data_IF_230554561800
#
_entry.id   IF_230554561800
#
_cell.length_a   1.000
_cell.length_b   1.000
_cell.length_c   1.000
_cell.angle_alpha   90.00
_cell.angle_beta   90.00
_cell.angle_gamma   90.00
#
_symmetry.space_group_name_H-M   'P 1'
#
loop_
_entity.id
_entity.type
_entity.pdbx_description
1 polymer ?
#
# COMPACT_ATOMS: atom_id res chain seq x y z
N UNK A 1 7.25 40.39 -18.68
CA UNK A 1 8.14 41.04 -20.04
C UNK A 1 9.29 42.24 -19.40
N UNK A 2 10.32 41.92 -18.86
CA UNK A 2 11.10 42.85 -17.99
C UNK A 2 11.82 43.59 -19.19
N UNK A 3 11.41 45.13 -19.32
CA UNK A 3 11.73 46.05 -19.67
C UNK A 3 13.37 46.46 -19.92
N UNK A 4 14.77 46.55 -20.31
CA UNK A 4 15.61 47.04 -19.66
C UNK A 4 15.27 48.44 -19.91
N UNK A 5 15.94 48.94 -18.41
CA UNK A 5 16.23 50.47 -19.34
C UNK A 5 17.47 50.89 -20.15
N UNK A 6 17.17 51.44 -21.30
CA UNK A 6 18.39 51.76 -22.13
C UNK A 6 19.30 52.17 -21.43
N UNK A 7 20.48 51.66 -20.88
CA UNK A 7 21.51 52.35 -20.68
C UNK A 7 22.28 52.89 -21.13
N UNK A 8 22.19 54.47 -21.65
CA UNK A 8 22.77 54.97 -22.87
C UNK A 8 24.39 54.85 -22.06
N UNK A 9 25.40 54.13 -22.84
CA UNK A 9 26.36 54.19 -22.53
C UNK A 9 27.05 55.56 -23.61
N UNK A 10 26.51 56.62 -23.60
CA UNK A 10 27.26 58.03 -23.65
C UNK A 10 28.75 58.03 -22.62
N UNK A 11 29.68 58.71 -23.47
CA UNK A 11 30.97 58.75 -22.86
C UNK A 11 31.03 59.70 -21.76
N UNK A 12 31.39 59.87 -20.78
CA UNK A 12 31.53 60.51 -19.84
C UNK A 12 32.05 61.72 -20.16
N UNK A 13 31.48 63.28 -20.12
CA UNK A 13 32.18 64.34 -20.51
C UNK A 13 33.70 63.88 -19.61
N UNK A 14 34.85 64.76 -20.12
CA UNK A 14 36.02 64.67 -19.40
C UNK A 14 35.74 65.79 -18.16
N UNK A 15 36.71 65.29 -17.24
CA UNK A 15 35.67 66.55 -15.44
C UNK A 15 36.61 67.49 -15.73
N UNK A 16 35.78 68.58 -16.24
CA UNK A 16 36.65 70.03 -16.14
C UNK A 16 37.05 70.68 -14.97
N UNK A 17 36.77 70.27 -13.98
CA UNK A 17 36.98 70.53 -12.76
C UNK A 17 37.15 69.64 -11.15
N UNK A 18 38.11 69.67 -10.14
CA UNK A 18 38.24 68.70 -9.41
C UNK A 18 37.13 67.90 -8.86
N UNK A 19 36.23 68.83 -8.76
CA UNK A 19 34.71 68.57 -8.15
C UNK A 19 33.96 67.66 -8.97
N UNK A 20 33.98 68.15 -10.27
CA UNK A 20 33.16 67.03 -11.45
C UNK A 20 34.20 65.44 -11.18
N UNK A 21 35.20 65.38 -11.31
CA UNK A 21 35.99 63.85 -11.29
C UNK A 21 35.49 63.38 -9.33
N UNK A 22 35.48 64.13 -8.60
CA UNK A 22 35.29 63.53 -7.59
C UNK A 22 33.84 63.02 -7.42
N UNK A 23 32.53 63.74 -8.25
CA UNK A 23 31.03 63.30 -8.27
C UNK A 23 31.33 62.09 -9.55
N UNK A 24 31.95 62.16 -10.67
CA UNK A 24 31.66 61.20 -11.16
C UNK A 24 32.48 59.70 -10.34
N UNK A 25 33.14 59.86 -9.79
CA UNK A 25 34.18 58.60 -8.90
C UNK A 25 33.29 57.99 -8.05
N UNK A 26 32.31 59.27 -6.89
CA UNK A 26 31.49 58.77 -6.22
C UNK A 26 30.19 57.78 -6.83
N UNK A 27 29.37 58.20 -8.33
CA UNK A 27 28.72 58.15 -9.29
C UNK A 27 28.71 56.56 -9.23
N UNK A 28 30.39 56.17 -9.80
CA UNK A 28 30.31 55.03 -10.21
C UNK A 28 30.97 53.97 -9.26
N UNK A 29 31.10 54.26 -8.05
CA UNK A 29 30.99 53.63 -7.16
C UNK A 29 29.47 53.07 -6.21
N UNK A 30 28.80 54.04 -6.40
CA UNK A 30 27.35 53.81 -6.23
C UNK A 30 26.90 52.98 -7.26
N UNK A 31 26.79 53.22 -8.33
CA UNK A 31 26.76 52.41 -9.30
C UNK A 31 27.03 50.96 -9.78
N UNK A 32 28.51 50.77 -9.34
CA UNK A 32 28.85 49.41 -8.99
C UNK A 32 27.92 48.94 -8.03
N UNK A 33 28.16 49.31 -6.58
CA UNK A 33 27.53 49.03 -5.34
C UNK A 33 25.93 48.21 -5.34
N UNK A 34 25.68 49.38 -6.32
CA UNK A 34 23.96 48.45 -6.90
C UNK A 34 23.49 47.44 -7.11
N UNK A 35 24.55 47.65 -8.30
CA UNK A 35 24.68 46.56 -9.52
C UNK A 35 25.07 45.48 -8.74
N UNK A 36 25.93 45.39 -7.65
CA UNK A 36 26.25 43.94 -7.54
C UNK A 36 25.77 44.07 -6.27
N UNK A 37 24.71 44.35 -6.14
CA UNK A 37 23.55 44.24 -4.64
C UNK A 37 22.23 43.73 -5.14
N UNK A 38 22.07 44.13 -6.46
CA UNK A 38 21.01 43.34 -7.19
C UNK A 38 21.44 41.96 -7.76
N UNK A 39 23.03 41.83 -8.48
CA UNK A 39 22.98 40.32 -8.64
C UNK A 39 23.19 39.42 -7.50
N UNK A 40 23.29 39.85 -6.46
CA UNK A 40 23.32 39.26 -5.46
C UNK A 40 22.00 39.07 -5.18
N UNK A 41 21.21 39.45 -4.80
CA UNK A 41 19.61 39.29 -4.32
C UNK A 41 18.92 38.27 -5.61
N UNK A 42 19.52 38.49 -6.82
CA UNK A 42 19.33 37.57 -8.11
C UNK A 42 19.87 36.26 -7.69
N UNK A 43 20.91 36.18 -7.11
CA UNK A 43 21.56 34.85 -7.01
C UNK A 43 20.51 34.03 -5.59
N UNK A 44 20.46 34.84 -4.40
CA UNK A 44 19.90 35.04 -3.48
C UNK A 44 18.24 33.79 -3.71
N UNK A 45 17.58 34.71 -4.74
CA UNK A 45 16.43 34.07 -5.11
C UNK A 45 16.59 32.77 -5.68
N UNK A 46 17.97 32.52 -6.86
CA UNK A 46 17.83 31.62 -7.45
C UNK A 46 18.06 30.81 -6.72
N UNK A 47 19.07 30.61 -5.30
CA UNK A 47 19.76 29.72 -4.79
C UNK A 47 18.05 29.27 -3.65
N UNK A 48 17.32 29.88 -3.44
CA UNK A 48 15.75 29.95 -2.78
C UNK A 48 14.90 28.84 -3.70
N UNK A 49 14.53 29.10 -4.65
CA UNK A 49 13.83 28.85 -5.93
C UNK A 49 14.78 27.26 -5.92
N UNK A 50 15.95 26.74 -5.87
CA UNK A 50 17.06 25.75 -6.36
C UNK A 50 16.68 25.01 -4.75
N UNK A 51 16.78 25.49 -3.78
CA UNK A 51 16.85 24.32 -2.57
C UNK A 51 15.29 24.17 -2.16
N UNK A 52 14.48 25.12 -2.54
CA UNK A 52 12.40 24.80 -2.01
C UNK A 52 12.07 23.57 -3.40
N UNK A 53 13.25 23.36 -4.56
CA UNK A 53 12.69 22.48 -5.61
C UNK A 53 13.45 21.33 -5.33
N UNK A 54 14.87 20.93 -4.80
CA UNK A 54 15.13 19.77 -3.95
C UNK A 54 14.68 19.53 -2.93
N UNK A 55 13.88 20.41 -1.66
CA UNK A 55 13.15 19.76 -1.17
C UNK A 55 11.64 19.27 -1.23
N UNK A 56 11.36 19.68 -1.98
CA UNK A 56 9.98 19.36 -2.83
C UNK A 56 9.93 18.19 -3.11
N UNK A 57 11.26 17.66 -4.11
CA UNK A 57 11.48 16.82 -4.83
C UNK A 57 11.80 15.27 -3.80
N UNK A 58 12.66 15.75 -2.89
CA UNK A 58 13.09 14.59 -1.77
C UNK A 58 11.48 14.30 -0.54
N UNK A 59 10.98 15.50 -0.42
CA UNK A 59 9.33 15.06 0.38
C UNK A 59 8.94 14.36 -0.73
N UNK A 60 8.74 14.22 -1.90
CA UNK A 60 8.04 13.59 -3.21
C UNK A 60 8.51 11.95 -2.96
N UNK A 61 9.62 12.28 -3.04
CA UNK A 61 10.57 10.85 -3.38
C UNK A 61 10.54 9.71 -1.92
N UNK A 62 10.53 10.90 -0.97
CA UNK A 62 9.92 9.91 0.51
C UNK A 62 9.20 9.55 1.23
N UNK A 63 8.21 10.50 0.64
CA UNK A 63 6.30 9.67 0.17
C UNK A 63 6.46 8.49 -0.69
N UNK A 64 7.17 8.25 -1.36
CA UNK A 64 7.16 7.05 -2.36
C UNK A 64 7.72 5.73 -1.48
N UNK A 65 8.11 5.54 -0.51
CA UNK A 65 9.05 4.61 0.29
C UNK A 65 8.44 3.42 -0.50
N UNK A 66 9.39 2.55 -0.71
CA UNK A 66 9.06 1.18 -1.10
C UNK A 66 10.28 0.28 -0.31
N UNK A 67 8.65 -0.04 0.42
CA UNK A 67 9.36 -0.79 1.38
C UNK A 67 9.37 -2.36 0.16
N UNK A 68 10.86 -2.97 -0.24
CA UNK A 68 10.81 -4.09 -0.41
C UNK A 68 10.96 -5.19 0.66
N UNK A 69 9.98 -6.01 0.59
CA UNK A 69 10.16 -7.35 1.29
C UNK A 69 10.48 -8.18 0.84
N UNK A 70 11.48 -8.93 1.30
CA UNK A 70 11.96 -9.96 1.63
C UNK A 70 12.02 -11.43 1.70
N UNK A 71 11.38 -12.05 0.74
CA UNK A 71 10.66 -13.83 1.02
C UNK A 71 12.46 -14.03 1.36
N UNK A 72 11.87 -15.00 1.87
CA UNK A 72 13.01 -15.97 2.77
C UNK A 72 12.07 -17.32 2.81
N UNK A 73 12.43 -18.64 1.86
CA UNK A 73 12.17 -19.55 1.14
C UNK A 73 12.84 -20.37 2.16
N UNK A 74 11.64 -21.56 3.01
CA UNK A 74 12.63 -22.39 4.01
C UNK A 74 12.46 -23.72 3.05
N UNK A 75 13.39 -24.48 2.70
CA UNK A 75 12.78 -25.92 2.38
C UNK A 75 12.71 -26.90 3.42
N UNK A 76 12.10 -28.35 2.62
CA UNK A 76 12.09 -29.18 3.44
C UNK A 76 13.28 -29.79 4.41
N UNK A 77 14.44 -28.93 4.50
CA UNK A 77 15.09 -29.35 4.88
C UNK A 77 15.91 -28.66 6.43
N UNK A 78 14.57 -27.44 6.40
CA UNK A 78 15.06 -26.34 7.44
C UNK A 78 16.39 -25.15 6.66
N UNK A 79 16.65 -25.19 5.46
CA UNK A 79 17.65 -24.14 4.89
C UNK A 79 16.94 -23.18 5.31
N UNK A 80 17.03 -22.14 4.86
CA UNK A 80 16.79 -20.66 4.63
C UNK A 80 17.39 -20.69 3.15
N UNK A 81 16.89 -20.79 2.06
CA UNK A 81 17.38 -20.06 0.44
C UNK A 81 16.89 -18.67 0.73
N UNK A 82 17.62 -17.58 0.84
CA UNK A 82 17.30 -16.41 0.64
C UNK A 82 16.92 -16.04 -0.73
N UNK A 83 15.76 -15.91 -0.84
CA UNK A 83 14.94 -15.70 -2.39
C UNK A 83 15.53 -14.03 -2.54
N UNK A 84 16.18 -13.53 -3.24
CA UNK A 84 16.57 -12.23 -2.86
C UNK A 84 15.33 -11.03 -2.95
N UNK A 85 15.19 -9.71 -2.75
CA UNK A 85 13.96 -8.88 -2.70
C UNK A 85 13.21 -9.11 -3.50
N UNK A 86 11.96 -9.60 -3.01
CA UNK A 86 10.17 -9.68 -3.96
C UNK A 86 10.22 -8.58 -4.81
N UNK A 87 10.99 -9.34 -5.96
CA UNK A 87 10.79 -8.43 -7.56
C UNK A 87 9.64 -8.24 -7.82
N UNK A 88 8.74 -7.03 -8.07
CA UNK A 88 7.75 -6.60 -8.75
C UNK A 88 7.43 -7.88 -9.86
N UNK A 89 7.43 -9.03 -10.12
CA UNK A 89 7.19 -10.02 -10.28
C UNK A 89 7.37 -11.05 -9.92
N UNK A 90 7.28 -11.29 -8.34
CA UNK A 90 7.28 -12.51 -7.68
C UNK A 90 5.68 -13.31 -7.68
N UNK A 91 5.69 -14.19 -7.93
CA UNK A 91 4.30 -14.74 -8.17
C UNK A 91 4.56 -16.01 -6.84
N UNK A 92 2.89 -16.05 -6.03
CA UNK A 92 2.98 -16.79 -5.03
C UNK A 92 2.81 -18.49 -5.78
N UNK A 93 3.14 -19.04 -5.37
CA UNK A 93 3.49 -20.88 -4.99
C UNK A 93 1.53 -21.44 -4.96
N UNK A 94 1.24 -22.19 -5.41
CA UNK A 94 -0.17 -22.99 -5.58
C UNK A 94 0.11 -23.10 -3.91
N UNK A 95 0.83 -23.97 -3.38
CA UNK A 95 0.56 -24.37 -1.70
C UNK A 95 0.73 -23.02 -0.95
N UNK A 96 1.27 -22.18 -1.03
CA UNK A 96 1.37 -20.78 -0.64
C UNK A 96 0.06 -19.93 -0.74
N UNK A 97 -0.81 -19.74 -1.97
CA UNK A 97 -1.97 -19.02 -2.29
C UNK A 97 -2.98 -20.72 -1.53
N UNK A 98 -3.12 -21.80 -1.91
CA UNK A 98 -4.04 -23.09 -1.09
C UNK A 98 -3.82 -22.66 0.85
N UNK A 99 -2.71 -22.31 1.04
CA UNK A 99 -2.84 -21.89 2.77
C UNK A 99 -3.23 -20.60 2.96
N UNK A 100 -3.01 -20.00 2.55
CA UNK A 100 -4.12 -18.73 2.44
C UNK A 100 -5.67 -18.46 2.40
N UNK A 101 -6.14 -19.45 1.23
CA UNK A 101 -7.24 -19.42 1.04
C UNK A 101 -7.70 -20.49 2.16
N UNK A 102 -7.02 -21.42 2.25
CA UNK A 102 -7.75 -22.07 3.80
C UNK A 102 -8.33 -21.39 4.64
N UNK A 103 -6.77 -20.65 5.46
CA UNK A 103 -7.22 -19.50 6.47
C UNK A 103 -8.29 -18.59 6.11
N UNK A 104 -8.70 -18.21 5.07
CA UNK A 104 -9.51 -16.95 4.72
C UNK A 104 -10.70 -17.69 5.04
N UNK A 105 -11.40 -19.11 4.38
CA UNK A 105 -12.28 -19.97 4.49
C UNK A 105 -12.50 -20.14 6.28
N UNK A 106 -11.48 -20.30 6.81
CA UNK A 106 -11.89 -20.50 8.39
C UNK A 106 -12.23 -19.65 8.84
N UNK A 107 -11.27 -18.32 9.03
CA UNK A 107 -11.79 -17.07 9.67
C UNK A 107 -13.09 -16.43 9.18
N UNK A 108 -13.76 -16.53 8.25
CA UNK A 108 -14.63 -16.27 7.87
C UNK A 108 -16.32 -16.92 7.94
N UNK A 109 -15.91 -18.44 8.28
CA UNK A 109 -16.95 -19.35 8.10
C UNK A 109 -17.02 -20.22 9.57
N UNK A 110 -15.58 -20.00 10.40
CA UNK A 110 -15.70 -20.55 11.86
C UNK A 110 -16.66 -19.28 12.83
N UNK A 111 -17.46 -20.15 13.61
CA UNK A 111 -18.06 -19.07 14.41
C UNK A 111 -17.77 -20.03 15.92
N UNK A 112 -16.54 -19.66 16.48
CA UNK A 112 -15.95 -19.46 17.69
C UNK A 112 -16.94 -19.28 18.87
N UNK A 113 -17.02 -19.85 20.44
CA UNK A 113 -17.52 -19.42 21.32
C UNK A 113 -17.12 -18.17 21.55
N UNK A 114 -15.76 -17.53 21.27
CA UNK A 114 -15.27 -16.27 22.11
C UNK A 114 -15.81 -15.12 20.91
N UNK A 115 -16.44 -14.01 21.30
CA UNK A 115 -16.51 -13.27 20.65
C UNK A 115 -15.42 -12.08 20.06
N UNK A 116 -14.85 -12.02 20.72
CA UNK A 116 -13.34 -11.42 20.60
C UNK A 116 -12.50 -12.24 19.47
N UNK A 117 -12.49 -13.58 19.72
CA UNK A 117 -11.89 -14.39 17.93
C UNK A 117 -12.97 -13.88 17.14
N UNK A 118 -13.52 -14.13 17.19
CA UNK A 118 -14.98 -13.83 15.63
C UNK A 118 -14.41 -12.77 15.41
N UNK A 119 -14.05 -11.60 15.98
CA UNK A 119 -13.72 -10.54 15.78
C UNK A 119 -12.60 -10.22 14.93
N UNK A 120 -11.69 -10.74 15.59
CA UNK A 120 -10.35 -10.77 14.93
C UNK A 120 -9.95 -11.44 14.04
N UNK A 121 -10.91 -12.70 13.39
CA UNK A 121 -10.99 -13.77 12.44
C UNK A 121 -11.38 -12.77 11.23
N UNK A 122 -12.27 -12.05 11.31
CA UNK A 122 -12.97 -11.58 10.93
C UNK A 122 -12.03 -9.93 9.82
N UNK A 123 -11.41 -9.80 11.13
CA UNK A 123 -10.07 -8.37 10.64
C UNK A 123 -9.56 -8.88 10.06
N UNK A 124 -9.04 -10.41 10.64
CA UNK A 124 -7.75 -10.69 8.99
C UNK A 124 -8.17 -10.79 8.06
N UNK A 125 -9.55 -11.37 7.86
CA UNK A 125 -10.11 -11.74 6.72
C UNK A 125 -10.33 -10.78 5.64
N UNK A 126 -10.95 -9.49 6.06
CA UNK A 126 -10.24 -8.32 5.44
C UNK A 126 -8.91 -7.90 5.05
N UNK A 127 -7.93 -8.04 5.69
CA UNK A 127 -6.60 -7.66 5.37
C UNK A 127 -6.24 -8.55 4.07
N UNK A 128 -7.06 -9.90 3.89
CA UNK A 128 -7.10 -10.65 2.96
C UNK A 128 -7.93 -10.23 1.51
N UNK A 129 -8.62 -9.22 1.52
CA UNK A 129 -9.48 -8.79 0.13
C UNK A 129 -9.31 -7.41 -0.13
N UNK A 130 -9.90 -7.06 -1.62
CA UNK A 130 -9.91 -5.89 -2.32
C UNK A 130 -10.78 -5.34 -1.95
N UNK A 131 -11.41 -4.35 -1.88
CA UNK A 131 -12.00 -3.61 -1.97
C UNK A 131 -13.53 -4.42 -2.66
N UNK A 132 -13.51 -4.88 -3.64
CA UNK A 132 -14.59 -5.86 -4.21
C UNK A 132 -14.99 -6.77 -3.47
N UNK A 133 -14.21 -7.42 -3.01
CA UNK A 133 -14.21 -8.30 -2.05
C UNK A 133 -14.52 -8.60 -0.87
N UNK A 134 -14.59 -7.13 -0.26
CA UNK A 134 -14.95 -6.46 1.38
C UNK A 134 -16.23 -6.23 0.90
N UNK A 135 -16.83 -5.80 -0.25
CA UNK A 135 -18.21 -5.23 -0.60
C UNK A 135 -18.92 -6.96 -0.35
N UNK A 136 -18.47 -8.02 -1.02
CA UNK A 136 -19.03 -9.49 -0.99
C UNK A 136 -18.91 -9.70 0.43
N UNK A 137 -17.92 -9.80 1.62
CA UNK A 137 -17.84 -10.16 2.49
C UNK A 137 -19.07 -9.28 3.69
N UNK A 138 -19.05 -7.79 2.99
CA UNK A 138 -19.86 -6.80 3.97
C UNK A 138 -21.67 -7.76 3.21
N UNK A 139 -21.96 -7.86 2.45
CA UNK A 139 -23.15 -8.29 1.99
C UNK A 139 -23.17 -9.68 3.07
N UNK A 140 -22.58 -10.83 3.10
CA UNK A 140 -22.57 -11.87 3.42
C UNK A 140 -22.70 -11.44 5.10
N UNK A 141 -22.13 -10.94 5.60
CA UNK A 141 -22.20 -10.15 6.97
C UNK A 141 -23.36 -9.95 7.46
N UNK A 142 -24.04 -8.87 6.95
CA UNK A 142 -25.11 -8.28 6.92
C UNK A 142 -26.36 -9.51 6.88
N UNK A 143 -26.57 -10.34 5.89
CA UNK A 143 -27.28 -11.74 5.99
C UNK A 143 -26.90 -12.85 6.65
N UNK A 144 -26.14 -12.84 7.38
CA UNK A 144 -25.99 -14.15 8.50
C UNK A 144 -24.93 -13.74 9.47
N UNK A 145 -24.98 -12.44 10.15
CA UNK A 145 -24.55 -11.86 11.33
C UNK A 145 -24.21 -13.09 12.58
N UNK A 146 -22.92 -12.86 12.23
CA UNK A 146 -21.76 -13.80 12.85
C UNK A 146 -21.73 -13.65 14.27
N UNK A 147 -21.87 -12.61 14.75
CA UNK A 147 -21.96 -12.27 15.89
C UNK A 147 -23.22 -12.23 16.46
N UNK A 148 -24.39 -12.23 16.09
CA UNK A 148 -25.33 -12.45 16.57
C UNK A 148 -25.50 -13.98 17.20
N UNK A 149 -24.82 -15.15 16.04
CA UNK A 149 -24.98 -16.36 16.56
C UNK A 149 -23.88 -17.00 17.49
N UNK A 150 -22.64 -16.06 18.29
CA UNK A 150 -21.62 -16.08 19.20
C UNK A 150 -22.74 -16.21 20.45
N UNK A 151 -21.96 -17.53 21.51
CA UNK A 151 -22.94 -17.84 22.64
C UNK A 151 -23.80 -18.48 22.57
N UNK A 152 -24.62 -18.93 21.25
CA UNK A 152 -25.76 -19.85 21.05
C UNK A 152 -25.36 -20.61 20.23
N UNK A 153 -24.97 -20.87 19.44
CA UNK A 153 -24.41 -22.14 18.45
C UNK A 153 -22.78 -21.62 17.98
N UNK A 154 -21.89 -22.86 17.68
CA UNK A 154 -20.49 -22.48 17.28
C UNK A 154 -20.48 -23.19 16.20
N UNK A 155 -19.14 -23.32 15.27
CA UNK A 155 -19.31 -23.43 14.05
C UNK A 155 -17.67 -23.78 13.76
N UNK A 156 -17.55 -25.05 13.58
CA UNK A 156 -16.22 -25.79 13.25
C UNK A 156 -16.17 -25.69 11.69
N UNK A 157 -15.25 -24.93 11.13
CA UNK A 157 -14.44 -24.94 9.51
C UNK A 157 -13.30 -26.53 9.59
N UNK A 158 -13.52 -27.11 8.50
CA UNK A 158 -12.62 -28.12 8.17
C UNK A 158 -12.55 -27.94 6.28
N UNK A 159 -11.33 -27.53 6.12
CA UNK A 159 -11.35 -27.11 4.71
C UNK A 159 -10.78 -28.24 3.94
N UNK A 160 -11.54 -29.38 3.26
CA UNK A 160 -11.25 -30.65 2.39
C UNK A 160 -10.04 -30.53 1.55
N UNK A 161 -10.51 -29.65 0.33
CA UNK A 161 -9.58 -29.49 -0.95
C UNK A 161 -9.10 -27.68 -1.19
N UNK A 162 -8.24 -27.45 -1.86
CA UNK A 162 -8.27 -26.43 -2.65
C UNK A 162 -7.74 -26.20 -3.87
N UNK A 163 -8.20 -26.57 -4.63
CA UNK A 163 -7.80 -26.84 -6.35
C UNK A 163 -7.80 -25.46 -7.36
N UNK A 164 -6.83 -25.39 -7.80
CA UNK A 164 -6.71 -23.92 -8.58
C UNK A 164 -7.80 -25.05 -10.07
N UNK A 165 -8.54 -23.75 -10.05
CA UNK A 165 -9.61 -23.97 -11.20
C UNK A 165 -9.39 -23.00 -12.68
N UNK A 166 -8.31 -21.94 -12.45
CA UNK A 166 -8.48 -20.59 -13.35
C UNK A 166 -6.99 -20.70 -13.24
N UNK A 167 -5.87 -19.89 -14.35
CA UNK A 167 -4.81 -18.77 -13.45
C UNK A 167 -5.13 -17.89 -12.18
N UNK A 168 -6.44 -17.25 -12.04
CA UNK A 168 -6.92 -16.57 -10.97
C UNK A 168 -7.84 -17.11 -10.05
N UNK A 169 -8.53 -18.26 -10.35
CA UNK A 169 -9.77 -18.49 -9.58
C UNK A 169 -9.58 -19.82 -9.09
N UNK A 170 -9.59 -20.19 -7.60
CA UNK A 170 -9.84 -21.66 -6.69
C UNK A 170 -11.16 -22.14 -6.75
N UNK A 171 -11.46 -23.39 -6.81
CA UNK A 171 -12.12 -24.29 -5.70
C UNK A 171 -11.26 -24.73 -4.70
N UNK A 172 -12.70 -24.11 -3.70
CA UNK A 172 -12.18 -25.01 -2.06
C UNK A 172 -13.03 -25.29 -1.63
N UNK A 173 -13.25 -26.74 -1.20
CA UNK A 173 -14.55 -27.24 -0.64
C UNK A 173 -14.01 -27.22 0.95
N UNK A 174 -14.92 -27.17 1.95
CA UNK A 174 -14.97 -27.62 2.92
C UNK A 174 -16.37 -27.77 3.84
N UNK A 175 -15.77 -28.47 5.09
CA UNK A 175 -17.26 -28.88 5.54
C UNK A 175 -17.22 -28.09 7.14
N UNK A 176 -18.27 -27.92 7.53
CA UNK A 176 -19.07 -26.98 8.35
C UNK A 176 -19.16 -28.16 9.41
N UNK A 177 -19.42 -27.83 10.37
CA UNK A 177 -20.12 -28.87 11.87
C UNK A 177 -20.16 -27.75 12.70
N UNK A 178 -21.82 -27.69 13.07
CA UNK A 178 -22.66 -26.68 13.35
C UNK A 178 -22.99 -27.59 14.94
N UNK A 179 -22.58 -27.09 16.14
CA UNK A 179 -22.67 -26.98 17.32
C UNK A 179 -23.71 -26.10 18.30
N UNK A 180 -25.18 -27.13 18.80
CA UNK A 180 -25.27 -25.87 19.53
C UNK A 180 -25.62 -27.25 21.35
N UNK A 181 -25.06 -26.14 22.10
CA UNK A 181 -24.80 -26.36 23.60
C UNK A 181 -24.14 -27.65 23.64
N UNK A 182 -22.52 -27.01 22.75
CA UNK A 182 -21.88 -28.45 22.91
C UNK A 182 -22.10 -29.66 22.24
N UNK A 183 -23.01 -30.01 21.44
CA UNK A 183 -23.78 -31.25 20.86
C UNK A 183 -23.57 -30.69 19.37
N UNK A 184 -23.11 -31.83 18.36
CA UNK A 184 -23.55 -31.75 17.13
C UNK A 184 -24.59 -31.54 16.91
N UNK A 185 -25.17 -30.51 15.98
CA UNK A 185 -26.44 -30.46 15.39
C UNK A 185 -26.47 -30.57 14.21
N UNK A 186 -25.74 -30.35 13.39
CA UNK A 186 -25.70 -30.49 11.95
C UNK A 186 -24.36 -30.45 11.33
N UNK A 187 -24.19 -31.09 10.03
CA UNK A 187 -22.71 -31.17 9.40
C UNK A 187 -22.74 -30.62 8.00
N UNK A 188 -22.53 -30.08 7.25
CA UNK A 188 -22.78 -29.37 6.20
C UNK A 188 -21.49 -28.77 5.19
N UNK A 189 -21.42 -29.34 4.04
CA UNK A 189 -20.96 -29.94 3.10
C UNK A 189 -20.89 -28.17 2.06
N UNK A 190 -19.27 -27.26 1.54
CA UNK A 190 -19.65 -26.31 0.69
C UNK A 190 -18.76 -26.14 0.01
N UNK A 191 -19.20 -25.43 -1.00
CA UNK A 191 -18.09 -25.57 -1.88
C UNK A 191 -17.53 -23.96 -2.43
N UNK A 192 -16.89 -23.41 -2.69
CA UNK A 192 -16.05 -21.73 -2.82
C UNK A 192 -15.94 -21.64 -4.69
N UNK A 193 -15.60 -20.47 -4.49
CA UNK A 193 -14.80 -20.07 -6.08
C UNK A 193 -14.37 -19.06 -5.72
N UNK A 194 -13.04 -18.98 -5.16
CA UNK A 194 -12.36 -18.09 -4.98
C UNK A 194 -11.65 -17.27 -6.17
N UNK A 195 -11.92 -15.74 -6.23
CA UNK A 195 -11.09 -15.22 -7.09
C UNK A 195 -10.17 -14.36 -6.56
N UNK A 196 -8.49 -14.77 -7.06
CA UNK A 196 -7.41 -13.43 -6.51
C UNK A 196 -6.99 -12.95 -7.19
N UNK A 197 -6.43 -11.43 -6.56
CA UNK A 197 -5.05 -10.73 -7.39
C UNK A 197 -4.13 -10.73 -6.77
N UNK A 198 -3.16 -10.54 -6.98
CA UNK A 198 -1.70 -10.65 -6.79
C UNK A 198 -1.20 -9.57 -6.66
N UNK A 199 -1.11 -8.01 -5.33
CA UNK A 199 -0.47 -7.22 -5.43
C UNK A 199 0.61 -6.82 -4.51
N UNK A 200 2.13 -6.44 -4.76
CA UNK A 200 3.03 -6.37 -3.63
C UNK A 200 2.56 -5.61 -3.16
N UNK A 201 3.05 -6.18 -1.43
CA UNK A 201 3.03 -4.91 -0.43
C UNK A 201 3.44 -3.78 -0.67
N UNK A 202 2.99 -2.37 -0.50
CA UNK A 202 3.29 -1.37 -0.77
C UNK A 202 4.17 -0.32 0.40
N UNK A 203 3.49 -0.83 1.74
CA UNK A 203 4.20 -0.43 3.23
C UNK A 203 4.08 -1.59 4.24
N UNK A 204 4.93 -1.09 5.07
CA UNK A 204 5.31 -2.08 6.24
C UNK A 204 3.89 -2.50 6.69
N UNK A 205 2.96 -2.00 7.00
CA UNK A 205 1.50 -2.29 7.93
C UNK A 205 1.31 -3.71 6.43
N UNK A 206 1.18 -3.67 5.44
CA UNK A 206 0.69 -4.51 4.90
C UNK A 206 1.79 -5.40 4.82
N UNK A 207 2.98 -5.16 4.22
CA UNK A 207 3.82 -6.50 4.75
C UNK A 207 3.56 -7.36 5.58
N UNK A 208 3.17 -6.55 6.76
CA UNK A 208 3.16 -7.53 8.26
C UNK A 208 1.90 -8.58 7.99
N UNK A 209 0.84 -7.76 7.49
CA UNK A 209 -0.41 -8.61 7.30
C UNK A 209 -0.79 -9.30 6.49
N UNK A 210 -0.13 -9.30 5.62
CA UNK A 210 -0.08 -9.86 3.80
C UNK A 210 0.99 -9.54 3.04
N UNK A 211 2.09 -10.66 3.58
CA UNK A 211 3.41 -10.72 3.42
C UNK A 211 3.55 -10.85 1.57
N UNK A 212 2.90 -11.65 0.72
CA UNK A 212 2.61 -12.69 -0.37
C UNK A 212 1.56 -11.66 -1.19
N UNK A 213 0.96 -10.53 -0.64
CA UNK A 213 0.41 -9.82 -1.43
C UNK A 213 -0.84 -10.36 -1.99
N UNK A 214 -1.46 -11.53 -1.18
CA UNK A 214 -2.45 -12.03 -2.01
C UNK A 214 -4.02 -11.54 -1.60
N UNK A 215 -4.60 -11.27 -2.26
CA UNK A 215 -6.16 -10.80 -1.91
C UNK A 215 -7.09 -11.65 -2.85
N UNK A 216 -8.01 -11.64 -1.93
CA UNK A 216 -9.53 -12.35 -3.07
C UNK A 216 -10.45 -11.11 -3.23
N UNK A 217 -10.68 -11.21 -4.45
CA UNK A 217 -11.38 -10.35 -5.17
C UNK A 217 -12.93 -10.57 -5.83
N UNK A 218 -13.57 -12.06 -5.58
CA UNK A 218 -14.57 -11.92 -5.88
C UNK A 218 -15.15 -13.20 -4.75
N UNK A 219 -16.04 -13.86 -4.51
CA UNK A 219 -15.96 -14.98 -3.59
C UNK A 219 -17.51 -15.13 -3.97
N UNK A 220 -17.36 -16.66 -4.20
CA UNK A 220 -18.79 -17.45 -4.91
C UNK A 220 -18.90 -18.45 -4.16
N UNK A 221 -20.00 -18.94 -3.18
CA UNK A 221 -19.83 -20.07 -2.26
C UNK A 221 -21.41 -20.31 -2.57
N UNK A 222 -21.78 -21.89 -2.62
CA UNK A 222 -22.72 -22.02 -2.34
C UNK A 222 -22.77 -23.83 -1.54
N UNK A 223 -23.78 -23.84 -0.77
CA UNK A 223 -24.01 -25.08 0.13
C UNK A 223 -24.07 -26.38 -1.03
N UNK A 224 -23.28 -27.73 -0.78
CA UNK A 224 -23.35 -28.88 -1.48
C UNK A 224 -24.82 -29.38 -0.76
N UNK A 225 -25.77 -29.71 -1.76
CA UNK A 225 -27.24 -30.77 -2.00
C UNK A 225 -26.28 -32.28 -1.03
N UNK A 226 -26.90 -32.13 -0.11
CA UNK A 226 -26.40 -33.62 0.62
C UNK A 226 -26.88 -34.83 -0.14
N UNK A 227 -26.42 -35.94 -0.57
CA UNK A 227 -27.24 -36.87 -1.05
C UNK A 227 -27.38 -37.52 0.24
#
# INVERSE_FOLDING_TARGET
MFKRPATHYGKTPEPETPYQKAAQVWDERIGSARVQAKNWRLMAFGCLLLTTGFASALIWQSMRGTVVPWVVQVDALGEARVVGPAAADYEPTDPQVTFHLARFIENVRAIPADPIIVRQNWLRAYDFTTDRGALALNDYARANDPFAKVGKSQVAVEVSSVIRASPNSFRVAWTERHYENGQLAATERWTAILTIVVQPPRNAERLRKNPLGIYINAINWSKELGQ
#
